data_IF_585354888408
#
_entry.id   IF_585354888408
#
_cell.length_a   1.000
_cell.length_b   1.000
_cell.length_c   1.000
_cell.angle_alpha   90.00
_cell.angle_beta   90.00
_cell.angle_gamma   90.00
#
_symmetry.space_group_name_H-M   'P 1'
#
loop_
_entity.id
_entity.type
_entity.pdbx_description
1 polymer ?
#
# COMPACT_ATOMS: atom_id res chain seq x y z
N UNK A 1 41.50 26.10 11.42
CA UNK A 1 39.93 26.58 10.97
C UNK A 1 38.97 25.43 10.30
N UNK A 2 39.83 24.46 9.63
CA UNK A 2 39.31 23.60 9.30
C UNK A 2 39.60 22.06 9.90
N UNK A 3 39.42 21.94 10.94
CA UNK A 3 39.84 20.80 12.29
C UNK A 3 38.88 20.83 13.42
N UNK A 4 38.49 22.14 13.85
CA UNK A 4 37.47 22.47 14.62
C UNK A 4 36.14 22.01 13.91
N UNK A 5 35.79 22.66 12.26
CA UNK A 5 34.72 22.16 11.69
C UNK A 5 34.62 20.55 11.26
N UNK A 6 35.84 19.66 11.48
CA UNK A 6 35.67 18.40 10.96
C UNK A 6 35.28 17.89 12.38
N UNK A 7 36.03 18.28 13.57
CA UNK A 7 35.52 18.07 15.24
C UNK A 7 34.44 18.17 15.79
N UNK A 8 33.12 19.04 15.27
CA UNK A 8 31.91 19.51 15.87
C UNK A 8 31.11 18.39 14.66
N UNK A 9 31.25 17.97 13.26
CA UNK A 9 30.83 17.24 12.72
C UNK A 9 30.69 15.48 13.12
N UNK A 10 32.52 15.34 13.63
CA UNK A 10 32.35 13.96 14.10
C UNK A 10 31.84 14.12 15.30
N UNK A 11 31.66 14.72 16.63
CA UNK A 11 30.47 15.10 17.33
C UNK A 11 29.39 15.13 17.87
N UNK A 12 28.72 15.54 16.35
CA UNK A 12 27.31 15.69 15.89
C UNK A 12 27.08 14.16 15.49
N UNK A 13 27.85 13.60 14.77
CA UNK A 13 27.46 12.28 14.34
C UNK A 13 27.44 11.26 15.54
N UNK A 14 28.74 11.33 15.89
CA UNK A 14 28.79 10.69 17.69
C UNK A 14 27.57 10.55 18.36
N UNK A 15 27.02 11.62 18.39
CA UNK A 15 25.47 12.02 19.52
C UNK A 15 24.35 11.81 19.15
N UNK A 16 24.48 11.46 17.39
CA UNK A 16 23.21 11.07 16.57
C UNK A 16 23.09 9.72 16.35
N UNK A 17 24.14 8.98 16.48
CA UNK A 17 24.48 7.44 16.63
C UNK A 17 24.41 6.69 17.47
N UNK A 18 24.91 7.57 19.32
CA UNK A 18 24.42 7.13 20.12
C UNK A 18 22.35 7.30 20.57
N UNK A 19 21.76 8.43 20.19
CA UNK A 19 20.71 8.55 20.08
C UNK A 19 19.91 7.25 19.64
N UNK A 20 20.51 7.44 18.01
CA UNK A 20 19.63 6.26 17.11
C UNK A 20 20.00 4.41 17.79
N UNK A 21 21.15 4.54 18.75
CA UNK A 21 20.97 3.19 19.56
C UNK A 21 20.29 3.13 20.56
N UNK A 22 19.53 4.12 20.93
CA UNK A 22 18.79 4.49 22.24
C UNK A 22 17.05 3.85 21.87
N UNK A 23 17.11 3.94 20.47
CA UNK A 23 15.41 4.58 19.84
C UNK A 23 14.84 3.07 19.50
N UNK A 24 13.64 3.02 20.21
CA UNK A 24 12.50 2.11 19.99
C UNK A 24 11.89 2.06 18.44
N UNK A 25 11.32 3.61 18.84
CA UNK A 25 10.69 4.19 17.43
C UNK A 25 11.77 5.13 16.58
N UNK A 26 11.28 4.77 15.37
CA UNK A 26 12.45 5.70 14.53
C UNK A 26 11.52 6.61 13.32
N UNK A 27 11.32 7.70 13.22
CA UNK A 27 10.15 8.19 12.42
C UNK A 27 10.68 9.36 11.47
N UNK A 28 11.15 9.04 10.23
CA UNK A 28 11.43 9.89 9.21
C UNK A 28 10.74 10.33 8.26
N UNK A 29 10.91 11.94 8.03
CA UNK A 29 10.33 12.28 6.82
C UNK A 29 10.90 13.18 6.51
N UNK A 30 11.42 13.50 4.80
CA UNK A 30 12.21 14.34 3.96
C UNK A 30 13.76 14.72 4.44
N UNK A 31 14.20 13.68 5.32
CA UNK A 31 15.68 13.73 5.44
C UNK A 31 16.40 13.19 4.77
N UNK A 32 17.26 13.67 4.48
CA UNK A 32 18.25 12.93 3.72
C UNK A 32 19.57 12.06 4.74
N UNK A 33 19.57 11.07 4.41
CA UNK A 33 20.71 10.32 5.32
C UNK A 33 21.89 9.66 4.62
N UNK A 34 22.97 9.71 5.16
CA UNK A 34 24.17 8.87 4.73
C UNK A 34 24.24 7.60 5.22
N UNK A 35 23.56 6.67 4.90
CA UNK A 35 22.77 5.30 4.92
C UNK A 35 24.30 4.22 5.28
N UNK A 36 25.34 5.00 4.83
CA UNK A 36 26.56 3.84 4.91
C UNK A 36 26.96 4.21 6.84
N UNK A 37 26.51 5.02 6.99
CA UNK A 37 27.50 5.34 8.43
C UNK A 37 26.11 5.16 9.52
N UNK A 38 24.83 4.45 8.78
CA UNK A 38 23.78 4.21 9.67
C UNK A 38 24.05 2.58 10.24
N UNK A 39 23.37 2.21 11.67
CA UNK A 39 23.89 0.75 12.02
C UNK A 39 22.51 1.66 12.92
N UNK A 40 21.32 0.21 12.73
CA UNK A 40 20.11 0.70 13.76
C UNK A 40 20.51 0.08 15.40
N UNK A 41 20.03 0.74 16.12
CA UNK A 41 19.68 -0.23 17.55
C UNK A 41 19.22 -1.40 17.38
N UNK A 42 19.50 -2.33 18.04
CA UNK A 42 19.38 -3.77 18.68
C UNK A 42 17.66 -3.99 19.67
N UNK A 43 17.39 -2.42 19.64
CA UNK A 43 16.18 -2.16 20.55
C UNK A 43 15.14 -1.15 19.23
N UNK A 44 14.90 -0.94 18.66
CA UNK A 44 13.93 -0.80 17.16
C UNK A 44 13.52 -1.33 16.71
N UNK A 45 12.33 -1.27 17.15
CA UNK A 45 11.05 -1.48 17.09
C UNK A 45 10.11 -1.57 15.69
N UNK A 46 10.50 0.15 15.81
CA UNK A 46 9.58 0.14 14.24
C UNK A 46 10.36 1.41 13.75
N UNK A 47 10.36 1.00 12.76
CA UNK A 47 10.97 2.06 11.33
C UNK A 47 10.13 2.77 10.73
N UNK A 48 9.88 4.31 10.15
CA UNK A 48 9.11 4.76 9.66
C UNK A 48 9.98 5.73 8.71
N UNK A 49 9.85 5.30 7.20
CA UNK A 49 10.73 5.81 6.25
C UNK A 49 10.03 6.85 5.40
N UNK A 50 9.28 8.01 5.20
CA UNK A 50 8.88 8.76 4.19
C UNK A 50 9.54 9.77 3.57
N UNK A 51 9.29 9.60 2.00
CA UNK A 51 10.05 10.83 1.23
C UNK A 51 11.44 10.62 1.25
N UNK A 52 12.23 9.27 1.53
CA UNK A 52 13.47 9.65 1.56
C UNK A 52 13.97 9.15 0.19
N UNK A 53 15.15 9.91 -0.03
CA UNK A 53 15.97 9.29 -1.36
C UNK A 53 17.38 8.45 -1.26
N UNK A 54 17.35 7.10 -2.33
CA UNK A 54 18.43 6.67 -2.45
C UNK A 54 19.01 6.96 -3.96
N UNK A 55 19.95 7.97 -3.72
CA UNK A 55 20.85 8.08 -5.03
C UNK A 55 22.08 7.50 -5.49
N UNK A 56 21.23 6.26 -5.83
CA UNK A 56 22.46 5.17 -7.03
C UNK A 56 22.76 3.61 -6.16
N UNK A 57 23.56 3.29 -6.70
CA UNK A 57 23.24 1.58 -6.28
C UNK A 57 24.16 1.50 -4.90
N UNK A 58 24.84 2.19 -5.11
CA UNK A 58 25.38 2.34 -3.48
C UNK A 58 25.18 2.66 -2.36
N UNK A 59 24.13 4.04 -2.39
CA UNK A 59 22.82 4.04 -1.24
C UNK A 59 21.56 3.48 -1.26
N UNK A 60 21.17 2.53 -2.11
CA UNK A 60 20.47 1.64 -2.01
C UNK A 60 20.90 0.15 -1.20
N UNK A 61 22.37 0.15 -1.73
CA UNK A 61 23.27 -1.09 -1.14
C UNK A 61 23.09 -0.74 0.48
N UNK A 62 23.81 0.67 1.22
CA UNK A 62 24.11 1.04 1.90
C UNK A 62 22.60 0.99 2.84
N UNK A 63 21.88 1.13 2.76
CA UNK A 63 20.24 1.10 2.80
C UNK A 63 20.01 -0.06 3.60
N UNK A 64 19.69 -1.30 2.33
CA UNK A 64 19.69 -2.52 2.69
C UNK A 64 20.68 -2.95 3.90
N UNK A 65 21.32 -2.23 4.06
CA UNK A 65 22.70 -2.76 4.97
C UNK A 65 22.15 -2.74 6.43
N UNK A 66 22.13 -1.04 6.21
CA UNK A 66 21.34 -0.39 7.32
C UNK A 66 20.22 -1.40 8.33
N UNK A 67 19.12 -1.65 7.11
CA UNK A 67 18.15 -2.38 7.43
C UNK A 67 18.33 -3.55 7.89
N UNK A 68 19.36 -4.32 7.37
CA UNK A 68 19.46 -5.89 7.63
C UNK A 68 20.15 -5.56 9.38
N UNK A 69 20.60 -4.42 10.14
CA UNK A 69 20.88 -4.23 11.44
C UNK A 69 19.72 -4.05 12.44
N UNK A 70 18.71 -3.83 11.88
CA UNK A 70 17.64 -3.98 12.81
C UNK A 70 16.99 -5.36 12.85
N UNK A 71 17.99 -6.23 14.12
CA UNK A 71 17.06 -7.24 13.83
C UNK A 71 15.98 -7.54 15.10
N UNK A 72 15.60 -6.61 15.67
CA UNK A 72 14.54 -6.36 16.67
C UNK A 72 13.15 -6.07 16.14
N UNK A 73 13.64 -5.34 15.14
CA UNK A 73 12.30 -4.90 14.20
C UNK A 73 11.15 -5.48 13.63
N UNK A 74 10.10 -4.82 13.74
CA UNK A 74 8.60 -5.69 14.24
C UNK A 74 7.29 -4.95 13.41
N UNK A 75 8.11 -3.29 13.11
CA UNK A 75 7.20 -2.52 12.29
C UNK A 75 7.89 -1.86 11.14
N UNK A 76 7.77 -2.20 10.14
CA UNK A 76 8.47 -1.26 9.14
C UNK A 76 7.66 -0.77 8.04
N UNK A 77 7.75 0.32 7.84
CA UNK A 77 6.91 1.22 6.90
C UNK A 77 8.09 2.20 6.15
N UNK A 78 7.77 2.03 4.48
CA UNK A 78 8.27 2.74 3.57
C UNK A 78 7.21 3.27 2.89
N UNK A 79 7.26 4.65 2.78
CA UNK A 79 6.09 5.12 2.34
C UNK A 79 6.97 6.47 1.34
N UNK A 80 6.62 6.43 -0.41
CA UNK A 80 7.49 7.02 -0.97
C UNK A 80 9.08 7.37 -1.23
N UNK A 81 9.44 5.96 -1.25
CA UNK A 81 10.98 5.88 -1.32
C UNK A 81 11.40 6.05 -2.78
N UNK A 82 12.46 7.57 -3.17
CA UNK A 82 13.00 7.59 -4.38
C UNK A 82 14.18 6.66 -4.42
N UNK A 83 14.21 5.40 -5.17
CA UNK A 83 15.33 4.54 -5.26
C UNK A 83 15.59 4.56 -6.68
N UNK A 84 16.98 4.61 -7.19
CA UNK A 84 17.73 4.57 -8.08
C UNK A 84 18.83 4.30 -8.51
N UNK A 85 19.22 3.33 -9.72
CA UNK A 85 20.49 2.47 -9.62
C UNK A 85 21.58 3.52 -10.32
N UNK A 86 22.58 3.00 -10.56
CA UNK A 86 23.45 3.81 -11.38
C UNK A 86 23.39 3.43 -12.83
N UNK A 87 22.73 2.54 -13.53
CA UNK A 87 22.65 1.30 -14.61
C UNK A 87 21.25 0.93 -14.86
N UNK A 88 20.42 1.88 -15.14
CA UNK A 88 19.31 1.01 -15.79
C UNK A 88 18.10 0.76 -14.28
N UNK A 89 16.97 0.36 -14.87
CA UNK A 89 15.93 0.14 -13.61
C UNK A 89 16.44 -1.10 -13.07
N UNK A 90 17.10 -1.55 -12.56
CA UNK A 90 17.92 -2.89 -11.91
C UNK A 90 18.80 -1.77 -10.34
N UNK A 91 17.49 -2.43 -9.29
CA UNK A 91 17.90 -1.91 -7.99
C UNK A 91 19.55 -3.28 -7.63
N UNK A 92 20.20 -3.15 -6.81
CA UNK A 92 21.39 -3.91 -6.33
C UNK A 92 20.63 -4.89 -5.56
N UNK A 93 20.62 -6.12 -5.23
CA UNK A 93 19.66 -6.85 -4.73
C UNK A 93 20.76 -6.88 -2.91
N UNK A 94 22.56 -6.97 -3.14
CA UNK A 94 22.66 -6.97 -1.78
C UNK A 94 22.59 -7.87 -1.56
N UNK A 95 23.02 -8.41 -0.03
CA UNK A 95 22.94 -9.58 1.03
C UNK A 95 21.10 -9.56 0.96
N UNK A 96 20.74 -10.99 1.83
CA UNK A 96 19.08 -11.14 2.43
C UNK A 96 19.43 -10.07 3.16
N UNK A 97 18.32 -9.79 3.28
CA UNK A 97 17.90 -8.84 4.75
C UNK A 97 16.95 -9.51 5.65
N UNK A 98 17.48 -10.24 7.16
CA UNK A 98 17.02 -11.02 7.51
C UNK A 98 16.53 -10.37 9.24
N UNK A 99 14.77 -9.77 8.89
CA UNK A 99 14.47 -9.01 10.09
C UNK A 99 13.15 -10.54 11.02
N UNK A 100 14.07 -10.85 11.68
CA UNK A 100 13.71 -12.15 12.39
C UNK A 100 12.17 -11.94 12.53
N UNK A 101 12.14 -10.80 13.69
CA UNK A 101 10.99 -10.32 14.52
C UNK A 101 9.76 -9.49 13.60
N UNK A 102 9.98 -9.18 12.54
CA UNK A 102 9.52 -8.52 11.74
C UNK A 102 7.53 -9.12 11.93
N UNK A 103 6.68 -8.51 12.17
CA UNK A 103 5.49 -8.59 12.31
C UNK A 103 4.37 -7.91 11.40
N UNK A 104 5.09 -6.59 10.89
CA UNK A 104 4.06 -6.01 9.44
C UNK A 104 5.60 -5.15 8.99
N UNK A 105 5.09 -4.86 7.75
CA UNK A 105 5.66 -4.77 6.67
C UNK A 105 4.57 -4.00 5.73
N UNK A 106 4.74 -2.66 5.76
CA UNK A 106 4.22 -1.39 4.76
C UNK A 106 4.70 -0.76 3.28
N UNK A 107 3.87 -1.01 2.55
CA UNK A 107 5.11 -0.57 1.32
C UNK A 107 3.86 0.65 0.55
N UNK A 108 4.12 1.92 0.84
CA UNK A 108 2.92 2.81 0.09
C UNK A 108 3.79 3.88 -0.75
N UNK A 109 3.35 3.92 -2.07
CA UNK A 109 3.43 5.01 -2.54
C UNK A 109 5.02 4.92 -3.88
N UNK A 110 5.64 3.79 -3.51
CA UNK A 110 6.75 3.42 -4.20
C UNK A 110 6.67 2.99 -6.09
N UNK A 111 7.96 3.30 -6.45
CA UNK A 111 7.89 2.76 -8.03
C UNK A 111 8.55 1.53 -7.84
N UNK A 112 8.09 0.36 -8.66
CA UNK A 112 7.62 -0.78 -8.96
C UNK A 112 9.46 -1.63 -8.88
N UNK A 113 10.47 -1.03 -9.19
CA UNK A 113 11.91 -1.56 -9.06
C UNK A 113 12.52 -1.50 -7.65
N UNK A 114 11.58 -0.68 -7.06
CA UNK A 114 11.91 -0.68 -5.26
C UNK A 114 10.94 -1.73 -4.51
N UNK A 115 9.81 -1.81 -4.95
CA UNK A 115 8.48 -2.33 -4.45
C UNK A 115 9.58 -4.04 -4.67
N UNK A 116 9.82 -4.32 -5.93
CA UNK A 116 10.27 -5.53 -6.10
C UNK A 116 11.69 -5.63 -5.62
N UNK A 117 12.86 -4.88 -5.19
CA UNK A 117 13.89 -5.00 -4.34
C UNK A 117 13.22 -5.29 -2.88
N UNK A 118 12.72 -4.89 -2.28
CA UNK A 118 12.01 -5.05 -0.86
C UNK A 118 11.51 -6.41 -0.59
N UNK A 119 10.65 -6.80 -1.50
CA UNK A 119 10.02 -8.10 -1.49
C UNK A 119 10.73 -9.35 -1.92
N UNK A 120 11.86 -8.94 -2.27
CA UNK A 120 12.97 -9.91 -2.85
C UNK A 120 13.80 -10.00 -2.19
N UNK A 121 14.17 -9.22 -1.48
CA UNK A 121 15.18 -9.24 -0.41
C UNK A 121 15.12 -9.33 1.10
N UNK A 122 13.48 -9.14 1.49
CA UNK A 122 13.54 -9.35 2.94
C UNK A 122 12.91 -10.59 2.61
N UNK A 123 13.81 -11.51 3.59
CA UNK A 123 13.63 -13.05 3.90
C UNK A 123 12.44 -13.07 4.70
N UNK A 124 10.90 -13.62 4.07
CA UNK A 124 9.61 -13.97 5.04
C UNK A 124 9.82 -14.71 6.29
N UNK A 125 9.67 -14.58 7.04
CA UNK A 125 9.65 -15.47 8.08
C UNK A 125 7.46 -15.15 8.65
N UNK A 126 6.64 -15.11 8.04
CA UNK A 126 5.41 -14.86 8.29
C UNK A 126 4.58 -13.34 8.68
N UNK A 127 5.53 -12.75 8.13
CA UNK A 127 4.83 -10.93 8.24
C UNK A 127 3.71 -10.49 7.84
N UNK A 128 2.65 -9.98 8.24
CA UNK A 128 1.47 -9.04 7.00
C UNK A 128 2.38 -8.04 6.50
N UNK A 129 1.59 -8.11 5.30
CA UNK A 129 2.33 -7.57 4.40
C UNK A 129 1.00 -6.27 3.58
N UNK A 130 0.99 -5.81 4.02
CA UNK A 130 0.04 -4.40 2.96
C UNK A 130 0.92 -3.34 2.76
N UNK A 131 0.41 -3.83 1.36
CA UNK A 131 0.65 -2.70 0.31
C UNK A 131 -0.76 -1.70 0.02
N UNK A 132 -0.30 -0.56 -0.23
CA UNK A 132 -0.57 0.38 -1.16
C UNK A 132 -0.26 1.00 -1.95
N UNK A 133 -0.03 0.26 -3.04
CA UNK A 133 0.17 1.12 -4.75
C UNK A 133 -0.18 2.75 -5.03
N UNK A 134 0.39 3.34 -5.55
CA UNK A 134 0.31 4.52 -6.52
C UNK A 134 0.23 4.33 -7.95
N UNK A 135 -0.21 5.26 -8.78
CA UNK A 135 0.59 5.35 -10.11
C UNK A 135 2.35 5.34 -10.26
N UNK A 136 2.92 5.40 -9.36
CA UNK A 136 4.58 5.08 -9.16
C UNK A 136 4.45 3.75 -9.34
N UNK A 137 3.97 2.74 -9.14
CA UNK A 137 4.27 1.41 -9.16
C UNK A 137 4.37 0.39 -11.01
N UNK A 138 3.44 2.02 -11.86
CA UNK A 138 3.56 1.40 -12.93
C UNK A 138 5.18 1.57 -13.95
N UNK A 139 5.76 2.23 -13.57
CA UNK A 139 7.04 2.94 -13.46
C UNK A 139 8.27 1.95 -12.66
N UNK A 140 9.45 2.13 -13.57
CA UNK A 140 10.66 1.97 -12.83
C UNK A 140 11.53 3.40 -12.77
N UNK A 141 12.43 3.78 -11.51
CA UNK A 141 12.71 4.80 -11.16
C UNK A 141 14.00 5.15 -11.81
N UNK A 142 14.44 5.72 -12.82
CA UNK A 142 15.67 5.70 -13.34
C UNK A 142 16.55 6.90 -12.64
N UNK A 143 18.09 7.56 -12.59
CA UNK A 143 18.85 8.19 -12.55
C UNK A 143 18.35 9.17 -13.06
N UNK A 144 18.67 10.43 -12.36
CA UNK A 144 18.44 11.92 -12.98
C UNK A 144 16.58 11.96 -13.03
N UNK A 145 15.66 11.34 -11.71
CA UNK A 145 14.26 11.48 -11.82
C UNK A 145 13.49 10.89 -13.26
N UNK A 146 14.70 10.39 -14.37
CA UNK A 146 13.74 9.97 -15.94
C UNK A 146 12.83 8.31 -14.93
N UNK A 147 11.98 8.17 -15.94
CA UNK A 147 11.30 7.07 -15.52
C UNK A 147 10.90 6.29 -16.68
N UNK A 148 11.05 4.82 -16.50
CA UNK A 148 10.52 3.92 -17.46
C UNK A 148 9.19 3.36 -17.25
N UNK A 149 8.47 2.69 -18.21
CA UNK A 149 7.33 1.54 -17.98
C UNK A 149 7.89 0.47 -17.14
N UNK A 150 7.13 -0.02 -16.12
CA UNK A 150 7.49 -0.93 -15.96
C UNK A 150 6.62 -2.41 -16.29
N UNK A 151 6.96 -3.58 -16.22
CA UNK A 151 6.94 -4.85 -16.31
C UNK A 151 5.62 -5.19 -15.05
N UNK A 152 4.05 -4.79 -15.63
CA UNK A 152 3.56 -5.46 -14.28
C UNK A 152 3.51 -6.68 -14.46
N UNK A 153 3.76 -7.62 -15.19
CA UNK A 153 3.75 -9.11 -15.09
C UNK A 153 5.10 -9.67 -14.34
N UNK A 154 6.40 -9.00 -14.06
CA UNK A 154 7.13 -9.09 -12.83
C UNK A 154 6.89 -9.04 -11.95
N UNK A 155 6.05 -7.69 -11.60
CA UNK A 155 5.93 -7.64 -10.30
C UNK A 155 4.48 -8.52 -9.76
N UNK A 156 3.62 -8.96 -11.11
CA UNK A 156 2.54 -10.03 -10.63
C UNK A 156 3.32 -11.55 -10.23
N UNK A 157 4.25 -12.25 -10.78
CA UNK A 157 5.58 -12.87 -10.61
C UNK A 157 5.66 -12.83 -9.61
N UNK A 158 6.05 -11.71 -8.65
CA UNK A 158 6.75 -11.20 -7.48
C UNK A 158 5.70 -11.82 -6.07
N UNK A 159 4.47 -10.91 -6.55
CA UNK A 159 3.51 -10.86 -5.70
C UNK A 159 2.95 -12.75 -5.41
N UNK A 160 2.88 -12.99 -6.37
CA UNK A 160 2.60 -14.57 -6.61
C UNK A 160 3.34 -15.48 -5.32
N UNK A 161 4.66 -15.27 -4.82
CA UNK A 161 5.39 -15.92 -4.42
C UNK A 161 5.03 -15.59 -2.78
N UNK A 162 4.34 -14.36 -2.71
CA UNK A 162 4.60 -13.50 -1.41
C UNK A 162 3.37 -13.86 -0.49
N UNK A 163 3.31 -13.87 0.62
CA UNK A 163 2.21 -13.74 1.32
C UNK A 163 1.43 -12.08 1.60
N UNK A 164 0.66 -11.66 0.42
CA UNK A 164 0.04 -10.13 0.82
C UNK A 164 -1.15 -10.40 1.76
N UNK A 165 -1.19 -9.80 3.07
CA UNK A 165 -2.56 -9.53 3.55
C UNK A 165 -3.24 -8.78 3.13
N UNK A 166 -3.03 -7.61 2.85
CA UNK A 166 -4.05 -6.62 2.83
C UNK A 166 -3.74 -6.10 1.54
N UNK A 167 -4.33 -5.13 0.85
CA UNK A 167 -4.39 -4.65 -0.63
C UNK A 167 -5.37 -2.86 -0.39
N UNK A 168 -4.42 -2.14 -0.27
CA UNK A 168 -5.31 -0.62 -0.60
C UNK A 168 -5.28 -0.03 -2.02
N UNK A 169 -6.22 0.24 -2.46
CA UNK A 169 -6.51 0.80 -3.43
C UNK A 169 -6.89 2.53 -3.57
N UNK A 170 -6.25 3.35 -4.32
CA UNK A 170 -6.60 4.90 -3.89
C UNK A 170 -7.19 5.36 -5.42
N UNK A 171 -7.49 6.45 -5.83
CA UNK A 171 -7.67 7.21 -7.07
C UNK A 171 -6.09 7.55 -7.42
N UNK A 172 -5.35 7.35 -6.91
CA UNK A 172 -3.76 7.58 -7.46
C UNK A 172 -3.45 6.40 -8.31
N UNK A 173 -4.14 5.28 -8.00
CA UNK A 173 -4.14 4.31 -9.26
C UNK A 173 -4.90 4.32 -10.65
N UNK A 174 -5.84 5.66 -10.72
CA UNK A 174 -6.51 5.78 -12.17
C UNK A 174 -5.48 5.20 -13.25
N UNK A 175 -6.06 4.17 -13.86
CA UNK A 175 -5.18 3.36 -14.73
C UNK A 175 -5.36 1.90 -14.76
N UNK A 176 -4.93 0.90 -15.74
CA UNK A 176 -4.96 -0.61 -15.82
C UNK A 176 -5.59 -1.04 -14.74
N UNK A 177 -5.45 -1.04 -13.19
CA UNK A 177 -5.75 -1.61 -12.12
C UNK A 177 -7.28 -1.15 -11.64
N UNK A 178 -7.55 -0.21 -12.30
CA UNK A 178 -9.13 -0.17 -11.92
C UNK A 178 -10.34 -0.28 -13.02
N UNK A 179 -9.53 -1.23 -13.84
CA UNK A 179 -10.29 -2.03 -15.18
C UNK A 179 -10.49 -3.24 -14.88
N UNK A 180 -11.71 -3.87 -14.98
CA UNK A 180 -11.79 -5.42 -14.56
C UNK A 180 -10.63 -6.57 -14.74
N UNK A 181 -10.02 -6.60 -15.92
CA UNK A 181 -8.96 -7.53 -16.35
C UNK A 181 -7.71 -6.98 -15.69
N UNK A 182 -7.19 -5.92 -15.79
CA UNK A 182 -6.02 -5.33 -14.92
C UNK A 182 -6.77 -5.61 -13.22
N UNK A 183 -7.76 -5.30 -12.87
CA UNK A 183 -7.42 -5.63 -10.85
C UNK A 183 -7.82 -7.22 -10.49
N UNK A 184 -8.10 -8.06 -11.97
CA UNK A 184 -8.22 -9.70 -11.63
C UNK A 184 -6.95 -10.10 -11.74
N UNK A 185 -5.50 -9.44 -12.79
CA UNK A 185 -4.54 -10.12 -12.98
C UNK A 185 -3.78 -9.50 -11.76
N UNK A 186 -4.19 -8.30 -10.99
CA UNK A 186 -3.55 -8.06 -9.70
C UNK A 186 -3.86 -8.94 -8.60
N UNK A 187 -5.47 -8.84 -8.46
CA UNK A 187 -5.77 -9.92 -6.75
C UNK A 187 -5.49 -11.76 -7.07
N UNK A 188 -5.26 -11.84 -8.60
CA UNK A 188 -5.07 -13.06 -8.83
C UNK A 188 -3.56 -13.39 -8.78
N UNK A 189 -2.90 -12.27 -8.50
CA UNK A 189 -1.22 -13.02 -8.18
C UNK A 189 -1.41 -12.65 -6.47
N UNK A 190 -2.20 -12.93 -6.45
CA UNK A 190 -2.39 -12.97 -4.23
C UNK A 190 -3.34 -12.98 -4.11
N UNK A 191 -3.08 -14.79 -3.99
CA UNK A 191 -4.27 -15.80 -3.58
C UNK A 191 -4.25 -16.04 -2.34
N UNK A 192 -3.88 -15.17 -1.12
CA UNK A 192 -3.47 -15.43 -0.27
C UNK A 192 -4.10 -13.83 0.89
N UNK A 193 -4.33 -12.97 -0.02
CA UNK A 193 -5.42 -11.55 0.36
C UNK A 193 -6.21 -12.00 1.26
N UNK A 194 -6.97 -11.25 1.88
CA UNK A 194 -7.47 -11.07 3.03
C UNK A 194 -8.55 -9.82 2.81
N UNK A 195 -8.34 -8.67 2.65
CA UNK A 195 -8.35 -7.87 3.33
C UNK A 195 -8.40 -6.95 2.24
N UNK A 196 -8.97 -5.95 1.84
CA UNK A 196 -9.21 -5.26 0.63
C UNK A 196 -9.72 -3.88 1.14
N UNK A 197 -8.74 -3.21 0.90
CA UNK A 197 -9.56 -1.50 1.16
C UNK A 197 -9.31 -0.55 -0.20
N UNK A 198 -10.48 0.01 -0.95
CA UNK A 198 -10.82 0.75 -1.73
C UNK A 198 -10.98 2.31 -1.48
N UNK A 199 -10.25 3.39 -1.80
CA UNK A 199 -10.89 4.75 -1.66
C UNK A 199 -10.94 5.40 -2.55
N UNK A 200 -11.68 6.41 -2.60
CA UNK A 200 -12.32 7.46 -3.67
C UNK A 200 -12.29 7.15 -5.05
N UNK A 201 -12.35 5.76 -5.35
CA UNK A 201 -12.76 5.21 -6.52
C UNK A 201 -14.36 5.52 -6.80
N UNK A 202 -14.77 5.75 -8.29
CA UNK A 202 -15.81 5.04 -8.98
C UNK A 202 -15.90 3.92 -8.80
N UNK A 203 -17.26 3.24 -7.93
CA UNK A 203 -17.21 1.59 -8.15
C UNK A 203 -18.16 0.73 -8.96
N UNK A 204 -17.37 1.42 -10.42
CA UNK A 204 -17.81 1.05 -11.49
C UNK A 204 -18.04 -0.56 -11.78
N UNK A 205 -19.24 -0.19 -12.53
CA UNK A 205 -19.42 -2.44 -12.87
C UNK A 205 -18.12 -3.26 -13.76
N UNK A 206 -16.68 -2.31 -14.04
CA UNK A 206 -15.59 -2.64 -14.26
C UNK A 206 -14.90 -3.42 -12.89
N UNK A 207 -14.78 -2.18 -11.86
CA UNK A 207 -14.24 -2.13 -10.73
C UNK A 207 -14.92 -3.72 -9.95
N UNK A 208 -16.06 -3.34 -9.73
CA UNK A 208 -16.70 -4.97 -9.21
C UNK A 208 -16.90 -6.01 -10.02
N UNK A 209 -16.51 -6.39 -10.87
CA UNK A 209 -16.88 -7.29 -11.73
C UNK A 209 -15.18 -7.76 -12.08
N UNK A 210 -14.17 -7.10 -11.67
CA UNK A 210 -13.03 -7.14 -11.18
C UNK A 210 -12.64 -7.36 -9.56
N UNK A 211 -13.55 -7.72 -9.23
CA UNK A 211 -13.80 -8.10 -7.78
C UNK A 211 -14.18 -9.39 -7.63
N UNK A 212 -14.60 -10.09 -8.50
CA UNK A 212 -15.42 -11.28 -8.55
C UNK A 212 -14.33 -12.08 -9.25
N UNK A 213 -14.08 -13.75 -8.66
CA UNK A 213 -13.41 -14.44 -9.56
C UNK A 213 -14.16 -14.48 -10.64
N UNK A 214 -12.56 -15.37 -11.31
CA UNK A 214 -12.93 -15.34 -13.03
C UNK A 214 -14.03 -16.62 -12.86
N UNK A 215 -14.83 -16.62 -14.18
CA UNK A 215 -16.10 -17.81 -14.56
C UNK A 215 -15.31 -18.79 -15.09
N UNK A 216 -14.40 -18.79 -15.67
CA UNK A 216 -13.81 -19.90 -16.63
C UNK A 216 -13.04 -21.00 -15.60
N UNK A 217 -13.59 -22.37 -16.16
CA UNK A 217 -12.91 -23.53 -15.47
C UNK A 217 -11.41 -23.77 -15.74
N UNK A 218 -10.47 -22.64 -15.75
CA UNK A 218 -9.07 -23.04 -15.10
C UNK A 218 -9.29 -22.44 -13.99
N UNK A 219 -8.29 -23.12 -12.70
CA UNK A 219 -8.35 -22.90 -11.46
C UNK A 219 -7.16 -21.94 -11.86
N UNK A 220 -7.44 -20.85 -11.90
CA UNK A 220 -6.88 -19.74 -11.64
C UNK A 220 -6.86 -18.99 -10.41
N UNK A 221 -5.53 -19.26 -9.29
CA UNK A 221 -5.94 -18.52 -7.94
C UNK A 221 -6.61 -17.00 -8.01
N UNK A 222 -7.14 -17.08 -7.06
CA UNK A 222 -8.15 -15.78 -6.99
C UNK A 222 -8.24 -15.75 -5.02
N UNK A 223 -8.20 -14.72 -4.47
CA UNK A 223 -8.09 -14.51 -2.93
C UNK A 223 -9.87 -14.64 -3.25
N UNK A 224 -10.28 -15.19 -1.56
CA UNK A 224 -11.30 -15.25 -0.70
C UNK A 224 -11.53 -14.07 0.07
N UNK A 225 -11.57 -12.66 0.02
CA UNK A 225 -11.54 -11.79 0.88
C UNK A 225 -12.59 -12.36 2.00
N UNK A 226 -12.12 -11.46 3.15
CA UNK A 226 -12.99 -11.54 4.39
C UNK A 226 -13.00 -10.01 4.69
N UNK A 227 -12.78 -8.98 4.34
CA UNK A 227 -12.97 -7.70 4.71
C UNK A 227 -12.84 -6.90 3.49
N UNK A 228 -13.94 -6.53 2.89
CA UNK A 228 -13.55 -4.84 1.94
C UNK A 228 -14.66 -3.85 2.75
N UNK A 229 -13.21 -3.02 2.39
CA UNK A 229 -13.27 -1.43 2.82
C UNK A 229 -13.93 -0.55 1.63
N UNK A 230 -14.64 0.28 1.58
CA UNK A 230 -14.69 1.38 0.82
C UNK A 230 -14.80 2.88 1.34
N UNK A 231 -13.89 3.37 1.04
CA UNK A 231 -13.88 4.83 1.61
C UNK A 231 -13.83 5.75 0.72
N UNK A 232 -14.87 6.84 1.02
CA UNK A 232 -15.30 8.23 -0.03
C UNK A 232 -15.56 7.48 -1.33
N UNK A 233 -15.80 6.45 -1.75
CA UNK A 233 -15.97 5.95 -2.86
C UNK A 233 -17.47 6.64 -3.40
N UNK A 234 -17.78 6.66 -4.89
CA UNK A 234 -18.94 7.04 -5.33
C UNK A 234 -19.81 6.34 -6.04
N UNK A 235 -21.05 5.52 -6.37
CA UNK A 235 -21.27 5.17 -7.56
C UNK A 235 -22.43 5.95 -8.59
N UNK A 236 -21.19 5.68 -10.21
CA UNK A 236 -21.61 6.36 -11.04
C UNK A 236 -22.65 6.16 -11.81
N UNK A 237 -23.13 4.81 -11.54
CA UNK A 237 -24.21 4.33 -12.69
C UNK A 237 -25.31 3.20 -11.06
N UNK A 238 -26.19 3.59 -12.24
CA UNK A 238 -27.24 2.48 -11.51
C UNK A 238 -27.10 0.64 -11.13
N UNK A 239 -25.97 0.82 -11.67
CA UNK A 239 -26.13 -1.11 -11.62
C UNK A 239 -25.49 -1.42 -10.74
N UNK A 240 -23.92 -0.29 -10.29
CA UNK A 240 -23.34 -0.44 -8.82
C UNK A 240 -24.12 -1.43 -7.43
N UNK A 241 -25.32 -1.29 -7.54
CA UNK A 241 -25.98 -2.10 -6.44
C UNK A 241 -25.99 -3.23 -7.09
N UNK A 242 -26.20 -3.92 -8.39
CA UNK A 242 -26.23 -5.25 -8.39
C UNK A 242 -24.72 -5.89 -8.39
N UNK A 243 -23.44 -4.78 -8.87
CA UNK A 243 -22.21 -5.25 -8.80
C UNK A 243 -21.67 -5.65 -7.34
N UNK A 244 -21.95 -4.94 -6.00
CA UNK A 244 -22.12 -4.96 -5.00
C UNK A 244 -22.76 -6.39 -5.09
N UNK A 245 -24.13 -6.56 -4.58
CA UNK A 245 -24.52 -8.05 -4.17
C UNK A 245 -23.63 -9.08 -4.68
N UNK A 246 -23.41 -9.16 -6.30
CA UNK A 246 -22.44 -9.63 -6.61
C UNK A 246 -20.67 -10.23 -5.92
N UNK A 247 -20.19 -8.66 -5.63
CA UNK A 247 -19.29 -9.38 -4.79
C UNK A 247 -19.14 -9.93 -4.09
N UNK A 248 -20.11 -9.70 -3.25
CA UNK A 248 -20.37 -9.90 -1.38
C UNK A 248 -20.64 -11.34 -1.76
N UNK A 249 -21.71 -12.09 -2.60
CA UNK A 249 -22.08 -13.29 -2.76
C UNK A 249 -20.67 -14.38 -3.19
N UNK A 250 -19.81 -13.37 -3.94
CA UNK A 250 -18.28 -14.24 -4.38
C UNK A 250 -17.48 -14.76 -3.37
N UNK A 251 -17.27 -14.03 -2.31
CA UNK A 251 -16.65 -13.92 -0.91
C UNK A 251 -17.23 -13.86 0.42
N UNK A 252 -16.24 -14.76 1.18
CA UNK A 252 -16.64 -15.28 2.67
C UNK A 252 -16.10 -13.92 3.16
N UNK A 253 -17.14 -13.25 3.41
CA UNK A 253 -16.99 -11.62 3.89
C UNK A 253 -17.67 -11.89 5.05
N UNK A 254 -16.40 -11.48 5.98
CA UNK A 254 -16.69 -11.51 7.61
C UNK A 254 -17.17 -9.85 7.99
N UNK A 255 -16.36 -8.81 7.45
CA UNK A 255 -16.55 -7.55 7.78
C UNK A 255 -16.40 -6.91 6.52
N UNK A 256 -17.84 -5.47 6.03
CA UNK A 256 -17.99 -4.93 4.96
C UNK A 256 -17.55 -3.32 5.59
N UNK A 257 -16.87 -2.74 5.29
CA UNK A 257 -17.23 -0.44 5.03
C UNK A 257 -17.82 -0.56 3.85
N UNK A 258 -19.04 0.27 4.07
CA UNK A 258 -19.06 1.01 2.92
C UNK A 258 -19.53 2.64 2.93
N UNK A 259 -18.39 3.14 2.69
CA UNK A 259 -18.83 4.70 3.22
C UNK A 259 -18.09 5.26 1.51
N UNK A 260 -19.33 6.37 1.36
CA UNK A 260 -20.21 6.72 -0.46
C UNK A 260 -20.24 8.45 0.04
N UNK A 261 -19.49 8.90 -0.77
CA UNK A 261 -19.25 10.52 -0.92
C UNK A 261 -20.62 10.44 -2.12
N UNK A 262 -20.93 11.91 -2.51
CA UNK A 262 -21.98 12.87 -3.05
C UNK A 262 -20.69 12.71 -4.42
N UNK A 263 -20.96 11.98 -6.01
CA UNK A 263 -20.17 12.69 -7.40
C UNK A 263 -19.95 13.94 -7.39
N UNK A 264 -18.90 14.31 -7.33
CA UNK A 264 -18.52 15.84 -7.97
C UNK A 264 -19.28 16.05 -8.71
N UNK A 265 -19.26 15.80 -10.04
CA UNK A 265 -19.83 16.28 -11.01
C UNK A 265 -21.83 16.12 -11.33
N UNK A 266 -21.92 15.71 -9.50
CA UNK A 266 -23.79 15.69 -9.39
C UNK A 266 -23.89 16.99 -9.27
N UNK A 267 -23.30 17.91 -8.97
CA UNK A 267 -23.67 19.25 -8.66
C UNK A 267 -24.68 19.63 -9.90
N UNK A 268 -26.36 19.32 -8.96
CA UNK A 268 -27.52 19.76 -10.16
C UNK A 268 -27.64 18.62 -10.79
N UNK A 269 -28.92 17.63 -10.09
CA UNK A 269 -29.76 17.18 -10.48
C UNK A 269 -30.29 15.89 -10.07
N UNK A 270 -30.99 16.04 -9.07
CA UNK A 270 -32.05 14.78 -8.46
C UNK A 270 -31.46 13.90 -7.83
N UNK A 271 -31.28 13.99 -6.10
CA UNK A 271 -31.78 12.62 -5.43
C UNK A 271 -33.09 12.13 -5.62
N UNK A 272 -33.76 11.56 -6.80
CA UNK A 272 -35.20 11.38 -7.08
C UNK A 272 -35.34 10.61 -5.66
N UNK A 273 -36.36 10.40 -5.18
CA UNK A 273 -37.13 9.38 -4.03
C UNK A 273 -36.55 7.88 -4.11
N UNK A 274 -37.20 7.49 -5.47
CA UNK A 274 -36.33 6.38 -5.89
C UNK A 274 -35.42 6.03 -5.98
N UNK A 275 -34.35 6.55 -6.00
CA UNK A 275 -32.39 6.57 -5.83
C UNK A 275 -32.29 6.52 -4.38
N UNK A 276 -33.18 7.02 -3.66
CA UNK A 276 -32.85 6.68 -2.05
C UNK A 276 -33.49 5.57 -1.74
N UNK A 277 -34.62 5.44 -2.39
CA UNK A 277 -35.20 4.28 -1.87
C UNK A 277 -34.26 2.93 -2.33
N UNK A 278 -34.13 2.78 -3.21
CA UNK A 278 -32.89 1.82 -3.84
C UNK A 278 -31.75 1.52 -3.12
N UNK A 279 -30.74 2.54 -3.00
CA UNK A 279 -29.66 3.00 -1.77
C UNK A 279 -29.96 2.37 -0.15
N UNK A 280 -31.61 2.17 0.53
CA UNK A 280 -31.76 1.71 1.83
C UNK A 280 -31.74 0.54 1.41
N UNK A 281 -32.33 0.02 0.45
CA UNK A 281 -32.54 -1.56 0.06
C UNK A 281 -31.23 -1.92 -0.08
N UNK A 282 -30.19 -1.75 -0.96
CA UNK A 282 -29.23 -1.97 -0.71
C UNK A 282 -28.37 -2.24 0.20
N UNK A 283 -28.49 -1.17 0.91
CA UNK A 283 -27.74 -1.16 2.70
C UNK A 283 -28.73 -2.31 3.71
N UNK A 284 -29.75 -2.27 3.41
CA UNK A 284 -30.67 -3.64 4.02
C UNK A 284 -29.89 -4.88 3.99
N UNK A 285 -29.95 -4.90 2.50
CA UNK A 285 -29.93 -6.23 2.14
C UNK A 285 -27.81 -6.57 2.47
N UNK A 286 -26.99 -5.75 2.77
CA UNK A 286 -25.66 -5.72 3.18
C UNK A 286 -25.75 -5.98 4.67
N UNK A 287 -26.67 -5.34 5.70
CA UNK A 287 -26.57 -5.55 6.48
C UNK A 287 -27.15 -7.13 7.02
N UNK A 288 -27.71 -7.48 6.46
CA UNK A 288 -28.43 -8.72 6.72
C UNK A 288 -27.55 -9.97 6.04
N UNK A 289 -26.47 -9.59 5.09
CA UNK A 289 -25.57 -10.51 4.36
C UNK A 289 -24.41 -10.94 5.03
N UNK A 290 -23.92 -9.50 5.38
CA UNK A 290 -22.51 -9.25 5.80
C UNK A 290 -22.59 -8.92 7.27
N UNK A 291 -21.63 -10.00 8.24
CA UNK A 291 -21.89 -10.05 9.71
C UNK A 291 -21.55 -8.73 10.34
N UNK A 292 -20.74 -8.12 9.49
CA UNK A 292 -19.96 -6.86 10.56
C UNK A 292 -19.98 -6.16 9.49
N UNK A 293 -21.17 -5.05 8.97
CA UNK A 293 -21.24 -4.50 8.28
C UNK A 293 -21.91 -2.89 8.71
N UNK A 294 -20.58 -2.18 8.48
CA UNK A 294 -20.93 -0.23 8.82
C UNK A 294 -21.19 0.42 7.64
N UNK A 295 -21.71 1.12 7.32
CA UNK A 295 -22.34 2.57 6.58
C UNK A 295 -22.25 3.92 6.87
N UNK A 296 -20.59 4.27 6.30
CA UNK A 296 -20.40 5.78 6.58
C UNK A 296 -21.43 6.49 5.22
N UNK A 297 -22.19 7.95 5.90
CA UNK A 297 -22.65 8.44 4.50
C UNK A 297 -21.99 9.78 4.86
N UNK A 298 -21.13 10.43 3.52
CA UNK A 298 -19.84 11.33 4.07
C UNK A 298 -20.69 12.72 3.81
N UNK A 299 -22.24 12.85 3.48
CA UNK A 299 -23.35 13.78 3.34
C UNK A 299 -23.34 14.64 4.74
N UNK A 300 -22.27 13.54 6.09
CA UNK A 300 -22.34 14.26 7.33
C UNK A 300 -21.27 14.25 7.84
N UNK A 301 -20.18 13.93 7.25
CA UNK A 301 -18.33 14.36 7.40
C UNK A 301 -17.82 15.89 7.15
N UNK A 302 -18.96 16.85 7.11
CA UNK A 302 -18.21 18.17 6.63
C UNK A 302 -17.13 18.62 7.64
N UNK A 303 -16.48 17.84 8.37
CA UNK A 303 -15.37 18.76 8.78
C UNK A 303 -14.25 17.22 9.64
N UNK A 304 -12.99 17.75 8.82
CA UNK A 304 -11.97 16.79 9.60
C UNK A 304 -11.39 15.62 8.36
N UNK A 305 -10.73 15.31 7.45
CA UNK A 305 -9.72 14.91 7.04
C UNK A 305 -8.62 14.29 7.71
N UNK A 306 -8.60 15.32 9.30
CA UNK A 306 -7.50 14.76 10.08
C UNK A 306 -7.96 13.80 11.21
N UNK A 307 -8.54 13.42 11.03
CA UNK A 307 -9.43 12.18 11.88
C UNK A 307 -9.65 10.71 11.53
N UNK A 308 -9.28 10.45 10.44
CA UNK A 308 -8.73 9.16 9.83
C UNK A 308 -7.18 8.85 10.01
N UNK A 309 -7.20 8.78 11.95
CA UNK A 309 -6.42 7.74 12.30
C UNK A 309 -6.43 6.79 12.18
N UNK A 310 -5.46 6.17 10.73
CA UNK A 310 -4.94 5.12 10.31
C UNK A 310 -4.42 4.04 11.19
N UNK A 311 -3.94 4.15 12.61
CA UNK A 311 -3.17 3.62 13.31
C UNK A 311 -4.11 3.52 14.63
N UNK A 312 -4.69 2.59 15.14
CA UNK A 312 -4.75 1.91 16.43
C UNK A 312 -4.91 0.29 15.79
N UNK A 313 -3.57 0.09 15.57
CA UNK A 313 -3.18 -1.34 15.46
C UNK A 313 -2.11 -1.86 15.74
#
# INVERSE_FOLDING_TARGET
MSEALNDQNSEFHNQATRALSSLTSFRITEVYFDWKFVTFSTRLFELRLSTIMLTGSSEVTAFMDALSSASELRELMLIKVLAFADQGPILPRGRPVILPHLNSLYLEDLYCNFVTLILTSITSTSYRLTLFPSSLVARNLLRHLETSKASTKDLFQVLAGIHVHELKISDDIIDFWTTRDGLRGLLGSMPTLKVLTIQYLDLSNGLLQGLCPPRSSQCIPFPKLHTIEFHGCYISNNAGGLGLKTVVNSHPLEKMVLGLTCDPSMHVISQTTAKSQKRRELIRWLQLKVPFFQFIDDDQSGTTTAEWNLWEL
#
